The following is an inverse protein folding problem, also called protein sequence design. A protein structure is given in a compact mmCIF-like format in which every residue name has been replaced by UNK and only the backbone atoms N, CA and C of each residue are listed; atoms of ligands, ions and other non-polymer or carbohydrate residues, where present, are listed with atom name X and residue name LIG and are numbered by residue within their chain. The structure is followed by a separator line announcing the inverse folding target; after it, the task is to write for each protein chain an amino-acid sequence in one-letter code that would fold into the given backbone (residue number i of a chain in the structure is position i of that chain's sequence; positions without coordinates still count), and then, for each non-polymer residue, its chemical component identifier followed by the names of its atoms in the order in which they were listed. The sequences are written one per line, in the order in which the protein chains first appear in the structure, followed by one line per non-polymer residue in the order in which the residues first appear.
data_IF_019881093686
#
_entry.id   IF_019881093686
#
_cell.length_a   1.000
_cell.length_b   1.000
_cell.length_c   1.000
_cell.angle_alpha   90.00
_cell.angle_beta   90.00
_cell.angle_gamma   90.00
#
_symmetry.space_group_name_H-M   'P 1'
#
loop_
_entity.id
_entity.type
_entity.pdbx_description
1 polymer ?
#
# COMPACT_ATOMS: atom_id res chain seq x y z
N UNK A 1 12.30 -26.80 18.42
CA UNK A 1 12.88 -27.12 16.92
C UNK A 1 12.51 -27.07 15.66
N UNK A 2 12.22 -25.25 15.17
CA UNK A 2 11.09 -25.05 14.25
C UNK A 2 11.62 -25.30 12.62
N UNK A 3 13.43 -25.65 12.70
CA UNK A 3 13.43 -25.55 11.30
C UNK A 3 13.52 -26.87 10.68
N UNK A 4 12.97 -27.79 11.43
CA UNK A 4 12.28 -28.79 10.31
C UNK A 4 10.75 -28.82 9.95
N UNK A 5 10.20 -27.77 9.90
CA UNK A 5 8.79 -27.19 9.61
C UNK A 5 9.08 -27.55 7.56
N UNK A 6 7.83 -27.90 7.42
CA UNK A 6 7.30 -28.30 5.90
C UNK A 6 6.87 -26.49 5.50
N UNK A 7 6.78 -25.84 6.21
CA UNK A 7 6.59 -24.06 5.59
C UNK A 7 8.14 -23.59 5.74
N UNK A 8 8.58 -23.86 6.69
CA UNK A 8 10.09 -23.32 7.60
C UNK A 8 10.99 -23.78 5.74
N UNK A 9 11.39 -24.99 5.44
CA UNK A 9 11.58 -25.44 4.87
C UNK A 9 11.47 -25.24 2.75
N UNK A 10 9.92 -24.70 2.84
CA UNK A 10 9.91 -24.08 1.65
C UNK A 10 10.44 -22.87 1.18
N UNK A 11 10.60 -22.14 2.33
CA UNK A 11 11.00 -20.36 2.37
C UNK A 11 12.55 -20.67 2.52
N UNK A 12 13.25 -21.39 2.64
CA UNK A 12 14.77 -21.73 2.38
C UNK A 12 14.97 -21.16 1.65
N UNK A 13 15.26 -22.40 0.28
CA UNK A 13 15.80 -21.61 -0.98
C UNK A 13 15.48 -20.09 -1.03
N UNK A 14 14.44 -19.75 -1.14
CA UNK A 14 13.80 -18.19 -1.41
C UNK A 14 15.37 -17.23 -1.08
N UNK A 15 15.55 -17.52 0.77
CA UNK A 15 15.97 -16.59 1.74
C UNK A 15 17.71 -17.19 1.27
N UNK A 16 17.83 -18.33 0.90
CA UNK A 16 19.52 -18.93 0.26
C UNK A 16 19.71 -17.91 -1.31
N UNK A 17 19.03 -18.13 -1.74
CA UNK A 17 19.38 -17.28 -2.89
C UNK A 17 19.10 -15.64 -2.61
N UNK A 18 18.23 -15.57 -1.83
CA UNK A 18 18.66 -13.44 -1.63
C UNK A 18 19.96 -13.10 -0.52
N UNK A 19 20.05 -14.24 0.48
CA UNK A 19 20.94 -13.25 1.34
C UNK A 19 22.13 -13.50 0.95
N UNK A 20 22.79 -11.64 1.04
CA UNK A 20 24.11 -11.07 0.94
C UNK A 20 24.37 -11.52 2.51
N UNK A 21 24.14 -10.87 3.40
CA UNK A 21 24.34 -10.79 4.71
C UNK A 21 23.93 -11.24 6.01
N UNK A 22 24.37 -12.33 6.42
CA UNK A 22 24.04 -13.11 7.35
C UNK A 22 23.79 -12.71 8.68
N UNK A 23 23.07 -12.47 9.83
CA UNK A 23 23.24 -12.10 11.26
C UNK A 23 22.80 -13.51 12.04
N UNK A 24 23.57 -13.43 13.13
CA UNK A 24 22.67 -14.71 14.31
C UNK A 24 22.83 -13.74 15.41
N UNK A 25 21.19 -14.13 15.95
CA UNK A 25 21.47 -13.48 17.44
C UNK A 25 21.76 -14.48 18.18
N UNK A 26 22.65 -14.18 19.33
CA UNK A 26 23.32 -15.00 20.43
C UNK A 26 22.73 -14.17 21.60
N UNK A 27 22.28 -14.31 21.96
CA UNK A 27 21.58 -13.48 23.38
C UNK A 27 21.58 -11.80 23.41
N UNK A 28 22.18 -11.43 23.77
CA UNK A 28 22.26 -10.13 23.60
C UNK A 28 22.95 -9.29 22.94
N UNK A 29 23.59 -10.09 21.70
CA UNK A 29 24.12 -9.26 20.62
C UNK A 29 23.86 -10.08 19.10
N UNK A 30 23.86 -9.33 18.33
CA UNK A 30 23.96 -9.39 16.79
C UNK A 30 25.34 -9.56 16.48
N UNK A 31 25.36 -10.68 15.86
CA UNK A 31 26.86 -11.32 15.16
C UNK A 31 26.50 -10.93 13.35
N UNK A 32 27.07 -10.36 12.46
CA UNK A 32 27.25 -10.99 11.36
C UNK A 32 27.97 -11.77 10.97
N UNK A 33 28.00 -13.29 10.64
CA UNK A 33 28.59 -14.34 10.53
C UNK A 33 29.22 -14.40 9.05
N UNK A 34 30.63 -14.52 9.22
CA UNK A 34 31.99 -14.20 7.70
C UNK A 34 31.88 -15.85 7.31
N UNK A 35 31.99 -15.82 5.29
CA UNK A 35 31.89 -17.06 5.28
C UNK A 35 30.95 -18.27 5.44
N UNK A 36 29.58 -18.13 5.42
CA UNK A 36 28.73 -18.76 5.63
C UNK A 36 27.87 -19.75 4.76
N UNK A 37 28.05 -20.83 5.07
CA UNK A 37 26.72 -21.58 4.05
C UNK A 37 25.63 -21.20 4.58
N UNK A 38 24.83 -20.52 3.77
CA UNK A 38 23.06 -19.98 4.36
C UNK A 38 22.50 -20.67 4.88
N UNK A 39 22.03 -22.06 4.23
CA UNK A 39 21.61 -22.81 4.14
C UNK A 39 21.87 -24.37 5.43
N UNK A 40 23.12 -24.31 5.22
CA UNK A 40 23.61 -24.98 6.44
C UNK A 40 23.08 -24.19 7.81
N UNK A 41 23.37 -23.03 7.99
CA UNK A 41 23.04 -21.86 9.05
C UNK A 41 21.75 -22.12 9.44
N UNK A 42 20.70 -21.98 8.45
CA UNK A 42 18.93 -22.31 8.45
C UNK A 42 18.75 -23.43 8.87
N UNK A 43 19.38 -24.77 8.39
CA UNK A 43 19.39 -25.77 9.13
C UNK A 43 19.58 -26.38 10.17
N UNK A 44 20.62 -25.41 11.14
CA UNK A 44 20.63 -25.92 12.47
C UNK A 44 20.53 -24.52 13.13
N UNK A 45 19.85 -23.64 13.28
CA UNK A 45 19.53 -23.13 13.78
C UNK A 45 19.40 -23.15 15.53
N UNK A 46 20.39 -22.61 16.38
CA UNK A 46 20.21 -23.07 18.03
C UNK A 46 19.32 -22.00 18.40
N UNK A 47 18.34 -22.39 19.84
CA UNK A 47 17.64 -21.88 20.69
C UNK A 47 19.05 -20.94 21.70
N UNK A 48 18.40 -19.32 21.44
CA UNK A 48 19.38 -18.69 22.25
C UNK A 48 18.49 -18.31 23.30
N UNK A 49 18.84 -17.89 24.67
CA UNK A 49 17.90 -17.22 25.39
C UNK A 49 18.20 -15.43 25.38
N UNK A 50 17.33 -14.63 25.68
CA UNK A 50 17.26 -13.33 25.78
C UNK A 50 18.00 -12.71 24.36
N UNK A 51 17.17 -13.13 23.54
CA UNK A 51 17.20 -12.59 21.98
C UNK A 51 16.77 -11.21 22.11
N UNK A 52 17.76 -10.08 21.55
CA UNK A 52 17.35 -8.99 21.49
C UNK A 52 16.99 -8.45 19.76
N UNK A 53 15.70 -9.30 20.09
CA UNK A 53 14.69 -8.69 18.69
C UNK A 53 14.88 -7.51 18.29
N UNK A 54 14.29 -6.55 18.98
CA UNK A 54 14.62 -4.82 18.96
C UNK A 54 15.90 -4.71 18.33
N UNK A 55 16.97 -4.76 19.05
CA UNK A 55 18.23 -4.73 17.94
C UNK A 55 18.18 -4.77 16.87
N UNK A 56 17.42 -5.89 16.50
CA UNK A 56 17.87 -6.79 15.33
C UNK A 56 17.03 -5.77 13.97
N UNK A 57 15.59 -6.30 14.48
CA UNK A 57 14.71 -4.67 13.79
C UNK A 57 15.09 -3.53 13.83
N UNK A 58 15.72 -3.32 14.16
CA UNK A 58 16.71 -1.81 14.42
C UNK A 58 17.89 -1.67 12.81
N UNK A 59 18.76 -3.01 13.05
CA UNK A 59 19.49 -2.95 12.16
C UNK A 59 19.27 -3.13 10.52
N UNK A 60 17.97 -3.70 10.61
CA UNK A 60 16.95 -4.54 9.61
C UNK A 60 17.03 -2.57 8.94
N UNK A 61 15.99 -1.75 9.68
CA UNK A 61 15.64 -0.53 9.50
C UNK A 61 16.60 0.59 9.04
N UNK A 62 17.73 0.48 9.60
CA UNK A 62 18.80 1.52 9.92
C UNK A 62 19.77 1.03 7.78
N UNK A 63 19.74 -0.23 7.87
CA UNK A 63 20.12 -0.76 6.13
C UNK A 63 19.50 -0.18 5.16
N UNK A 64 20.19 -0.61 4.46
CA UNK A 64 19.56 0.08 2.80
C UNK A 64 19.48 -0.84 1.81
N UNK A 65 18.72 -1.96 2.19
CA UNK A 65 18.52 -3.15 1.67
C UNK A 65 17.27 -3.80 2.16
N UNK A 66 16.64 -4.47 1.59
CA UNK A 66 15.49 -5.90 2.51
C UNK A 66 16.64 -6.39 3.21
N UNK A 67 15.59 -6.91 4.16
CA UNK A 67 16.08 -8.00 5.11
C UNK A 67 14.76 -8.40 5.63
N UNK A 68 15.19 -9.75 6.30
CA UNK A 68 14.53 -11.23 6.60
C UNK A 68 14.65 -11.35 8.50
N UNK A 69 13.63 -11.01 9.13
CA UNK A 69 14.38 -11.31 10.59
C UNK A 69 13.41 -12.64 10.99
N UNK A 70 13.67 -13.80 11.30
CA UNK A 70 13.15 -14.69 12.11
C UNK A 70 12.89 -15.16 13.51
N UNK A 71 12.05 -15.66 13.78
CA UNK A 71 11.99 -15.17 15.36
C UNK A 71 10.65 -16.19 15.40
N UNK A 72 10.50 -16.12 16.98
CA UNK A 72 9.48 -16.61 17.94
C UNK A 72 8.40 -15.79 18.20
N UNK A 73 8.97 -14.47 18.20
CA UNK A 73 8.52 -13.33 18.22
C UNK A 73 8.51 -12.87 19.73
N UNK A 74 9.47 -13.97 20.94
CA UNK A 74 8.92 -13.47 22.11
C UNK A 74 10.29 -12.64 22.99
N UNK A 75 10.19 -11.55 22.86
CA UNK A 75 10.90 -10.14 23.22
C UNK A 75 11.26 -10.38 25.01
N UNK A 76 12.19 -11.20 25.44
CA UNK A 76 12.46 -11.36 26.86
C UNK A 76 13.56 -10.07 27.25
N UNK A 77 13.19 -9.63 28.39
CA UNK A 77 14.00 -8.53 29.05
C UNK A 77 14.33 -8.86 30.69
N UNK A 78 15.80 -9.36 30.95
CA UNK A 78 16.18 -10.01 31.74
C UNK A 78 16.04 -9.78 33.32
N UNK A 79 15.51 -8.44 33.33
CA UNK A 79 15.20 -7.42 34.27
C UNK A 79 13.83 -6.48 34.52
N UNK A 80 12.86 -7.63 33.88
CA UNK A 80 11.30 -6.99 33.77
C UNK A 80 10.49 -8.95 33.90
N UNK A 81 10.05 -8.19 35.78
CA UNK A 81 9.16 -9.59 36.05
C UNK A 81 8.18 -9.40 35.22
N UNK A 82 8.06 -11.02 34.35
CA UNK A 82 6.31 -11.13 33.45
C UNK A 82 6.82 -10.60 32.70
N UNK A 83 8.32 -10.65 31.92
CA UNK A 83 8.71 -11.09 30.51
C UNK A 83 7.66 -10.27 29.65
N UNK A 84 7.86 -8.79 29.69
CA UNK A 84 7.15 -7.86 28.44
C UNK A 84 6.54 -8.41 27.83
N UNK A 85 5.23 -8.97 28.22
CA UNK A 85 4.43 -10.26 26.85
C UNK A 85 3.48 -8.53 26.31
N UNK A 86 3.48 -7.54 26.52
CA UNK A 86 2.65 -6.83 25.74
C UNK A 86 3.56 -5.31 25.84
N UNK A 87 5.24 -5.62 25.53
CA UNK A 87 5.90 -4.46 25.04
C UNK A 87 6.16 -4.33 23.95
N UNK A 88 5.97 -3.17 22.88
CA UNK A 88 5.86 -3.35 21.51
C UNK A 88 7.34 -2.96 20.93
N UNK A 89 8.44 -3.30 21.35
CA UNK A 89 9.94 -3.45 20.96
C UNK A 89 9.93 -3.21 19.50
N UNK A 90 8.91 -3.70 18.39
CA UNK A 90 9.41 -3.18 17.04
C UNK A 90 8.58 -2.25 16.60
N UNK A 91 8.21 -1.93 16.95
CA UNK A 91 7.06 -0.71 16.93
C UNK A 91 8.17 0.58 15.79
N UNK A 92 8.98 1.06 17.15
CA UNK A 92 9.36 2.06 16.18
C UNK A 92 10.53 1.50 14.84
N UNK A 93 10.91 0.64 14.78
CA UNK A 93 11.61 -0.46 13.49
C UNK A 93 10.10 -0.29 12.09
N UNK A 94 9.18 -0.59 12.73
CA UNK A 94 7.86 -0.83 11.77
C UNK A 94 7.90 0.98 11.00
N UNK A 95 7.75 1.90 12.17
CA UNK A 95 7.28 3.12 11.85
C UNK A 95 8.19 3.60 10.80
N UNK A 96 9.87 3.63 10.99
CA UNK A 96 10.85 3.79 10.48
C UNK A 96 10.73 3.06 8.96
N UNK A 97 10.36 1.97 8.96
CA UNK A 97 10.46 1.26 7.78
C UNK A 97 9.11 1.52 6.48
N UNK A 98 7.94 2.09 7.46
CA UNK A 98 6.78 2.64 6.76
C UNK A 98 6.78 4.36 6.30
N UNK A 99 7.82 4.75 7.25
CA UNK A 99 8.00 6.25 6.88
C UNK A 99 8.66 6.45 5.56
N UNK A 100 9.60 5.69 5.38
CA UNK A 100 10.44 5.29 4.08
C UNK A 100 9.55 5.12 3.16
N UNK A 101 8.12 4.55 2.91
CA UNK A 101 7.21 4.28 2.30
C UNK A 101 7.69 2.60 0.89
N UNK A 102 8.30 1.97 2.48
CA UNK A 102 8.46 0.40 2.31
C UNK A 102 7.34 -0.38 2.86
N UNK A 103 7.18 -1.48 2.57
CA UNK A 103 6.22 -2.43 2.93
C UNK A 103 7.06 -3.64 4.19
N UNK A 104 5.73 -4.04 4.74
CA UNK A 104 6.28 -5.06 5.34
C UNK A 104 5.38 -6.14 5.64
N UNK A 105 6.01 -7.54 5.12
CA UNK A 105 4.88 -8.65 5.26
C UNK A 105 5.37 -9.82 6.10
N UNK A 106 4.52 -10.36 7.12
CA UNK A 106 4.60 -11.31 8.24
C UNK A 106 3.66 -12.34 7.78
N UNK A 107 4.59 -13.43 8.06
CA UNK A 107 4.05 -14.77 8.01
C UNK A 107 4.07 -15.35 9.64
N UNK A 108 2.98 -15.29 9.94
CA UNK A 108 2.71 -16.14 10.91
C UNK A 108 2.57 -17.67 10.98
N UNK A 109 3.15 -18.93 11.49
CA UNK A 109 3.61 -20.41 11.65
C UNK A 109 2.87 -20.50 12.98
N UNK A 110 2.21 -21.27 12.62
CA UNK A 110 1.55 -22.21 14.55
C UNK A 110 2.61 -22.97 14.70
N UNK A 111 3.07 -23.55 15.62
CA UNK A 111 3.23 -24.39 16.43
C UNK A 111 3.63 -24.46 17.97
N UNK A 112 3.26 -25.66 18.53
CA UNK A 112 3.52 -26.35 19.67
C UNK A 112 4.69 -26.04 20.37
N UNK A 113 5.27 -25.72 21.34
CA UNK A 113 6.11 -25.59 22.23
C UNK A 113 6.18 -26.15 23.43
N UNK A 114 6.83 -27.35 23.86
CA UNK A 114 6.89 -27.87 25.13
C UNK A 114 6.34 -28.94 25.57
N UNK A 115 6.42 -29.58 26.92
CA UNK A 115 5.07 -30.84 27.56
C UNK A 115 4.02 -30.44 27.64
N UNK A 116 3.53 -29.26 27.72
CA UNK A 116 2.59 -27.98 27.89
C UNK A 116 2.18 -27.97 27.09
N UNK A 117 2.50 -27.68 26.17
CA UNK A 117 2.03 -27.66 24.70
C UNK A 117 1.59 -26.10 24.33
N UNK A 118 2.22 -25.28 25.20
CA UNK A 118 1.65 -23.82 24.30
C UNK A 118 1.92 -23.52 22.88
N UNK A 119 1.02 -22.86 22.74
CA UNK A 119 0.25 -22.34 21.43
C UNK A 119 1.40 -21.14 20.99
N UNK A 120 2.28 -21.43 20.32
CA UNK A 120 3.26 -20.32 19.94
C UNK A 120 3.22 -20.11 17.93
N UNK A 121 3.99 -18.82 18.09
CA UNK A 121 4.25 -18.87 16.45
C UNK A 121 5.48 -18.70 16.02
N UNK A 122 5.47 -18.95 14.81
CA UNK A 122 6.93 -18.36 13.74
C UNK A 122 6.99 -17.40 13.09
N UNK A 123 7.40 -16.17 13.14
CA UNK A 123 7.49 -14.97 12.75
C UNK A 123 8.58 -15.02 11.37
N UNK A 124 8.15 -14.47 10.15
CA UNK A 124 8.42 -14.48 9.37
C UNK A 124 8.74 -12.56 8.88
N UNK A 125 9.51 -11.55 9.51
CA UNK A 125 9.53 -10.36 9.11
C UNK A 125 9.98 -9.72 8.17
N UNK A 126 9.10 -9.59 6.37
CA UNK A 126 9.91 -9.75 5.43
C UNK A 126 9.75 -7.50 5.38
N UNK A 127 11.27 -7.20 5.70
CA UNK A 127 11.68 -5.55 5.16
C UNK A 127 11.65 -5.82 4.16
N UNK A 128 10.93 -5.06 3.32
CA UNK A 128 10.91 -5.43 1.60
C UNK A 128 10.31 -4.06 0.88
N UNK A 129 9.90 -3.97 -0.17
CA UNK A 129 8.95 -2.67 -0.90
C UNK A 129 8.45 -3.40 -2.14
N UNK A 130 7.13 -3.85 -2.41
CA UNK A 130 6.00 -4.19 -3.10
C UNK A 130 6.79 -3.74 -4.73
N UNK A 131 7.44 -2.34 -4.89
CA UNK A 131 7.68 -2.03 -6.05
C UNK A 131 9.02 -2.16 -6.66
N UNK A 132 9.89 -2.99 -5.45
CA UNK A 132 10.87 -3.39 -5.72
C UNK A 132 10.12 -4.91 -7.04
N UNK A 133 11.38 -5.28 -8.20
CA UNK A 133 11.44 -6.00 -8.89
C UNK A 133 12.31 -6.99 -8.03
N UNK A 134 11.84 -8.47 -8.05
CA UNK A 134 11.91 -9.65 -7.74
C UNK A 134 12.08 -9.64 -6.03
N UNK A 135 11.27 -8.72 -5.58
CA UNK A 135 11.68 -8.94 -3.95
C UNK A 135 11.38 -9.67 -3.45
N UNK A 136 11.89 -10.22 -1.93
CA UNK A 136 12.16 -11.29 -1.38
C UNK A 136 10.36 -12.03 -0.96
N UNK A 137 9.65 -11.29 -1.12
CA UNK A 137 8.17 -11.68 -1.01
C UNK A 137 7.70 -12.12 -2.03
N UNK A 138 7.70 -11.67 -3.40
CA UNK A 138 7.61 -12.40 -4.35
C UNK A 138 8.43 -13.43 -4.61
N UNK A 139 9.99 -13.41 -4.53
CA UNK A 139 10.64 -15.15 -4.68
C UNK A 139 10.08 -16.16 -3.63
N UNK A 140 9.64 -15.50 -2.50
CA UNK A 140 8.98 -16.53 -1.64
C UNK A 140 7.98 -17.12 -2.47
N UNK A 141 6.85 -16.41 -3.10
CA UNK A 141 5.66 -16.63 -3.69
C UNK A 141 6.42 -17.18 -5.60
N UNK A 142 7.32 -17.36 -5.65
CA UNK A 142 8.02 -17.99 -6.70
C UNK A 142 8.10 -19.68 -6.29
N UNK A 143 8.41 -19.84 -5.03
CA UNK A 143 9.09 -20.97 -4.60
C UNK A 143 7.99 -21.76 -4.03
N UNK A 144 7.20 -21.11 -3.31
CA UNK A 144 6.08 -21.20 -1.88
C UNK A 144 5.06 -20.79 -2.57
N UNK A 145 3.97 -21.81 -2.41
CA UNK A 145 2.83 -21.83 -2.84
C UNK A 145 1.47 -21.55 -1.16
N UNK A 146 1.54 -20.21 -0.96
CA UNK A 146 1.18 -19.91 0.60
C UNK A 146 -0.25 -21.02 1.05
N UNK A 147 -1.17 -21.41 -0.27
CA UNK A 147 -2.35 -22.41 -0.10
C UNK A 147 -2.01 -23.65 0.10
N UNK A 148 -0.80 -23.89 0.40
CA UNK A 148 -0.29 -25.68 0.78
C UNK A 148 0.08 -25.42 2.57
N UNK A 149 -0.34 -24.43 2.68
CA UNK A 149 0.14 -24.11 4.28
C UNK A 149 -1.37 -23.43 4.74
N UNK A 150 -2.26 -24.26 4.81
CA UNK A 150 -3.43 -23.21 5.38
C UNK A 150 -3.60 -22.43 6.93
N UNK A 151 -2.97 -23.07 7.51
CA UNK A 151 -2.21 -22.65 8.84
C UNK A 151 -1.42 -21.44 9.04
N UNK A 152 -0.60 -21.38 8.44
CA UNK A 152 0.11 -20.13 7.82
C UNK A 152 -0.64 -18.84 7.84
N UNK A 153 -0.40 -17.82 8.63
CA UNK A 153 -1.50 -16.52 8.38
C UNK A 153 -0.35 -15.79 7.46
N UNK A 154 -1.08 -14.62 6.73
CA UNK A 154 0.05 -13.49 6.39
C UNK A 154 -0.50 -12.13 6.41
N UNK A 155 0.33 -11.15 6.79
CA UNK A 155 -0.31 -9.61 6.94
C UNK A 155 0.76 -8.57 6.37
N UNK A 156 0.20 -8.43 5.68
CA UNK A 156 0.93 -6.82 4.70
C UNK A 156 0.78 -5.85 4.83
N UNK A 157 1.49 -5.05 5.45
CA UNK A 157 1.70 -3.72 6.02
C UNK A 157 2.18 -2.85 5.08
N UNK A 158 1.57 -1.74 4.62
CA UNK A 158 1.60 -0.57 3.68
C UNK A 158 1.27 0.99 4.13
N UNK A 159 2.12 2.10 3.20
CA UNK A 159 1.64 3.08 3.89
C UNK A 159 1.64 3.99 2.57
N UNK A 160 2.00 3.78 1.33
CA UNK A 160 2.36 4.55 0.49
C UNK A 160 1.81 5.00 -0.70
N UNK A 161 1.47 3.54 -1.17
CA UNK A 161 1.20 2.56 -2.59
C UNK A 161 0.08 1.76 -2.66
N UNK A 162 -1.35 2.31 -2.38
CA UNK A 162 -2.10 1.66 -2.56
C UNK A 162 -2.67 0.62 -3.92
N UNK A 163 -2.61 -0.38 -3.84
CA UNK A 163 -2.88 -1.44 -5.29
C UNK A 163 -4.15 -0.65 -6.44
N UNK A 164 -4.12 -0.03 -7.13
CA UNK A 164 -5.20 0.10 -8.12
C UNK A 164 -4.77 -0.86 -9.28
N UNK A 165 -5.86 -1.25 -9.79
CA UNK A 165 -6.35 -2.00 -10.90
C UNK A 165 -7.12 -1.36 -12.19
N UNK A 166 -6.97 -1.24 -13.53
CA UNK A 166 -7.31 -1.33 -14.69
C UNK A 166 -7.54 -1.61 -15.86
N UNK A 167 -8.18 -2.14 -16.61
CA UNK A 167 -8.13 -2.81 -17.61
C UNK A 167 -7.39 -2.41 -18.89
N UNK A 168 -5.89 -3.10 -18.93
CA UNK A 168 -4.96 -2.47 -19.99
C UNK A 168 -4.26 -1.35 -19.54
N UNK A 169 -4.78 -1.28 -17.99
CA UNK A 169 -3.88 -0.45 -17.03
C UNK A 169 -4.14 1.12 -17.31
N UNK A 170 -5.61 0.95 -17.56
CA UNK A 170 -6.07 2.31 -18.09
C UNK A 170 -7.46 2.58 -17.66
N UNK A 171 -7.82 3.71 -17.35
CA UNK A 171 -9.19 3.92 -16.99
C UNK A 171 -10.50 3.88 -18.81
N UNK A 172 -11.81 3.80 -18.33
CA UNK A 172 -12.27 3.28 -19.67
C UNK A 172 -13.08 5.03 -19.70
N UNK A 173 -12.96 5.95 -20.49
CA UNK A 173 -13.61 6.95 -20.92
C UNK A 173 -15.02 6.89 -21.74
N UNK A 174 -16.21 7.61 -21.59
CA UNK A 174 -17.10 7.51 -21.97
C UNK A 174 -17.16 7.70 -23.78
N UNK A 175 -17.37 6.53 -24.27
CA UNK A 175 -17.69 6.33 -26.22
C UNK A 175 -18.01 7.53 -26.62
N UNK A 176 -18.99 8.46 -25.83
CA UNK A 176 -19.55 9.65 -26.49
C UNK A 176 -18.53 10.35 -26.57
N UNK A 177 -17.16 10.23 -25.27
CA UNK A 177 -16.12 11.45 -25.94
C UNK A 177 -15.34 11.06 -26.74
N UNK A 178 -15.28 9.85 -27.35
CA UNK A 178 -14.76 9.39 -28.46
C UNK A 178 -12.95 9.51 -27.84
N UNK A 179 -12.70 9.36 -26.56
CA UNK A 179 -11.39 9.66 -26.32
C UNK A 179 -10.32 8.68 -26.72
N UNK A 180 -8.97 9.21 -27.44
CA UNK A 180 -7.64 8.90 -27.28
C UNK A 180 -7.08 8.64 -26.04
N UNK A 181 -6.91 7.05 -25.34
CA UNK A 181 -6.30 7.21 -23.77
C UNK A 181 -4.86 6.39 -23.68
N UNK A 182 -4.37 7.46 -23.47
CA UNK A 182 -2.69 6.15 -23.35
C UNK A 182 -2.10 6.14 -21.87
N UNK A 183 -2.07 5.55 -21.30
CA UNK A 183 -1.35 5.41 -19.72
C UNK A 183 0.28 5.23 -19.59
N UNK A 184 0.55 5.45 -18.34
CA UNK A 184 1.85 5.19 -17.94
C UNK A 184 2.18 5.19 -16.72
N UNK A 185 1.75 3.91 -16.23
CA UNK A 185 1.70 3.82 -15.24
C UNK A 185 0.29 3.36 -13.81
N UNK A 186 0.97 4.95 -13.02
CA UNK A 186 -0.10 5.23 -12.31
C UNK A 186 -0.67 6.46 -12.75
N UNK A 187 -0.71 7.14 -14.26
CA UNK A 187 -1.53 8.11 -14.50
C UNK A 187 -1.51 7.70 -16.52
N UNK A 188 -2.42 8.57 -17.00
CA UNK A 188 -2.75 8.36 -17.95
C UNK A 188 -2.98 10.24 -18.70
N UNK A 189 -2.84 9.98 -20.32
CA UNK A 189 -3.32 11.32 -21.36
C UNK A 189 -4.51 10.75 -22.14
N UNK A 190 -5.53 11.58 -21.70
CA UNK A 190 -6.48 11.60 -22.55
C UNK A 190 -6.68 12.77 -23.57
N UNK A 191 -7.40 12.61 -24.92
CA UNK A 191 -7.54 13.60 -25.91
C UNK A 191 -8.80 13.57 -26.29
N UNK A 192 -9.50 14.23 -25.88
CA UNK A 192 -11.33 14.41 -26.13
C UNK A 192 -11.55 15.45 -27.32
N UNK A 193 -11.68 14.66 -28.61
CA UNK A 193 -11.49 15.45 -29.78
C UNK A 193 -13.38 15.92 -30.17
N UNK A 194 -14.12 15.73 -29.13
CA UNK A 194 -15.67 16.18 -28.54
C UNK A 194 -16.07 17.51 -28.35
N UNK A 195 -17.07 18.16 -28.60
CA UNK A 195 -17.30 19.46 -28.60
C UNK A 195 -18.11 19.72 -27.38
N UNK A 196 -17.48 20.64 -26.36
CA UNK A 196 -18.61 20.51 -25.22
C UNK A 196 -20.35 20.63 -24.78
N UNK A 197 -20.96 20.76 -26.15
CA UNK A 197 -22.21 20.88 -26.33
C UNK A 197 -22.78 19.60 -26.36
N UNK A 198 -21.89 18.79 -27.32
CA UNK A 198 -22.17 17.09 -27.31
C UNK A 198 -22.04 16.67 -25.70
N UNK A 199 -21.39 16.81 -25.30
CA UNK A 199 -21.01 16.45 -24.02
C UNK A 199 -21.91 16.67 -22.92
N UNK A 200 -22.22 18.16 -22.83
CA UNK A 200 -23.08 18.37 -22.13
C UNK A 200 -25.14 17.53 -22.42
N UNK A 201 -24.98 17.45 -23.85
CA UNK A 201 -26.11 17.42 -23.71
C UNK A 201 -26.28 15.37 -23.93
N UNK A 202 -25.34 14.80 -23.95
CA UNK A 202 -25.57 13.59 -24.22
C UNK A 202 -24.85 12.99 -23.39
N UNK A 203 -23.88 13.35 -22.05
CA UNK A 203 -23.27 12.46 -20.71
C UNK A 203 -24.03 13.41 -19.51
N UNK A 204 -24.00 14.88 -19.36
CA UNK A 204 -24.25 15.31 -18.28
C UNK A 204 -25.95 15.38 -18.22
N UNK A 205 -26.91 15.84 -19.35
CA UNK A 205 -27.91 15.62 -19.58
C UNK A 205 -28.51 13.87 -19.78
N UNK A 206 -27.44 13.06 -19.32
CA UNK A 206 -28.63 11.67 -19.34
C UNK A 206 -29.28 11.56 -18.25
N UNK A 207 -30.57 10.58 -19.19
CA UNK A 207 -31.26 10.01 -18.48
C UNK A 207 -31.49 8.24 -18.15
N UNK A 208 -31.98 7.92 -17.18
CA UNK A 208 -32.34 6.43 -16.83
C UNK A 208 -33.36 5.56 -18.16
N UNK A 209 -32.53 5.05 -18.32
CA UNK A 209 -33.19 4.46 -20.11
C UNK A 209 -34.54 3.44 -19.83
N UNK A 210 -34.91 3.27 -18.40
CA UNK A 210 -36.50 2.45 -17.91
C UNK A 210 -36.96 3.22 -17.58
N UNK A 211 -36.70 4.25 -16.70
CA UNK A 211 -37.95 5.42 -16.76
C UNK A 211 -37.81 6.89 -17.60
N UNK A 212 -36.54 7.10 -17.88
CA UNK A 212 -36.58 8.66 -18.67
C UNK A 212 -36.31 9.50 -17.78
N UNK A 213 -36.55 9.43 -16.64
CA UNK A 213 -36.05 10.55 -15.57
C UNK A 213 -34.27 11.04 -15.53
N UNK A 214 -34.66 12.12 -15.73
CA UNK A 214 -32.69 12.75 -15.66
C UNK A 214 -32.14 12.44 -14.64
N UNK A 215 -30.84 11.80 -14.87
CA UNK A 215 -30.12 11.46 -13.93
C UNK A 215 -29.25 12.42 -13.28
N UNK A 216 -29.14 12.67 -11.81
CA UNK A 216 -28.46 13.48 -11.40
C UNK A 216 -27.18 14.15 -11.63
N UNK A 217 -26.22 13.38 -12.13
CA UNK A 217 -24.87 13.95 -12.58
C UNK A 217 -24.82 13.04 -14.25
N UNK A 218 -26.09 12.72 -14.28
CA UNK A 218 -25.72 12.05 -16.50
C UNK A 218 -24.81 10.91 -15.81
N UNK A 219 -24.43 10.41 -17.00
CA UNK A 219 -23.45 9.09 -16.71
C UNK A 219 -22.05 9.13 -16.42
N UNK A 220 -21.18 8.17 -16.48
CA UNK A 220 -20.39 8.18 -15.55
C UNK A 220 -19.15 8.95 -17.11
N UNK A 221 -18.21 9.89 -16.69
CA UNK A 221 -17.45 10.49 -18.05
C UNK A 221 -16.36 9.42 -17.81
N UNK A 222 -15.56 8.86 -16.77
CA UNK A 222 -14.51 8.14 -16.53
C UNK A 222 -14.91 7.39 -15.66
N UNK A 223 -14.05 6.01 -16.11
CA UNK A 223 -14.57 4.52 -15.05
C UNK A 223 -13.66 3.47 -15.48
N UNK A 224 -13.98 2.11 -15.10
CA UNK A 224 -12.73 0.95 -15.29
C UNK A 224 -11.57 1.30 -14.29
N UNK A 225 -11.54 2.17 -13.13
CA UNK A 225 -10.65 1.86 -11.98
C UNK A 225 -11.45 1.12 -10.80
N UNK A 226 -10.29 0.64 -10.74
CA UNK A 226 -10.68 -0.49 -9.56
C UNK A 226 -9.50 -0.22 -8.34
N UNK A 227 -9.99 -0.14 -6.53
CA UNK A 227 -8.67 0.31 -5.72
C UNK A 227 -9.43 -1.02 -4.86
N UNK A 228 -7.87 -1.58 -5.01
CA UNK A 228 -7.54 -2.49 -3.32
C UNK A 228 -7.71 -1.55 -2.40
N UNK A 229 -9.42 -1.71 -1.73
CA UNK A 229 -9.94 -0.78 -0.47
C UNK A 229 -8.53 -1.52 0.80
N UNK A 230 -8.16 -2.61 0.85
CA UNK A 230 -7.53 -3.41 1.97
C UNK A 230 -5.94 -3.38 1.75
N UNK A 231 -5.35 -2.91 0.55
CA UNK A 231 -4.25 -2.53 -0.21
C UNK A 231 -2.73 -2.17 1.16
N UNK A 232 -3.84 -1.33 2.66
CA UNK A 232 -2.83 -1.04 3.72
C UNK A 232 -2.39 -2.45 4.48
N UNK A 233 -3.51 -3.36 4.42
CA UNK A 233 -3.50 -4.48 5.54
C UNK A 233 -4.31 -4.27 6.77
N UNK A 234 -3.60 -3.29 7.79
CA UNK A 234 -4.42 -2.76 8.75
C UNK A 234 -5.50 -1.79 8.51
N UNK A 235 -5.32 -0.77 7.70
CA UNK A 235 -6.85 0.19 7.20
C UNK A 235 -7.04 -0.32 5.72
N UNK A 236 -8.56 -0.20 5.93
CA UNK A 236 -9.27 -0.26 4.48
C UNK A 236 -9.36 1.52 4.31
N UNK A 237 -9.08 1.35 2.72
CA UNK A 237 -9.52 2.70 2.23
C UNK A 237 -11.07 3.09 2.17
N UNK A 238 -11.57 3.77 2.87
CA UNK A 238 -12.96 4.17 3.28
C UNK A 238 -13.22 5.48 2.20
N UNK A 239 -12.76 6.10 1.59
CA UNK A 239 -13.07 7.38 0.91
C UNK A 239 -11.81 7.72 -0.29
N UNK A 240 -12.03 8.27 -0.86
CA UNK A 240 -11.20 9.09 -1.76
C UNK A 240 -11.56 10.62 -2.02
N UNK A 241 -10.92 10.89 -2.39
CA UNK A 241 -10.98 12.78 -3.10
C UNK A 241 -10.64 12.77 -4.92
N UNK A 242 -11.38 13.39 -5.62
CA UNK A 242 -11.47 13.65 -6.94
C UNK A 242 -10.98 15.35 -7.01
N UNK A 243 -9.49 15.76 -7.60
CA UNK A 243 -9.21 16.98 -7.48
C UNK A 243 -8.95 17.52 -8.74
N UNK A 244 -9.48 18.56 -9.02
CA UNK A 244 -9.69 18.83 -10.53
C UNK A 244 -8.82 20.37 -10.62
N UNK A 245 -7.83 20.39 -11.78
CA UNK A 245 -6.86 21.47 -11.39
C UNK A 245 -6.77 21.65 -13.20
N UNK A 246 -6.99 23.41 -13.51
CA UNK A 246 -6.75 24.11 -14.67
C UNK A 246 -5.05 23.99 -14.87
N UNK A 247 -4.81 22.92 -15.71
CA UNK A 247 -3.24 23.52 -16.33
C UNK A 247 -2.39 23.82 -17.65
N UNK A 248 -3.60 25.23 -18.05
CA UNK A 248 -3.24 25.62 -19.00
C UNK A 248 -2.41 26.39 -19.22
N UNK A 249 -2.30 27.45 -18.02
CA UNK A 249 -1.17 28.36 -17.80
C UNK A 249 0.81 27.19 -17.65
N UNK A 250 0.48 26.34 -16.77
CA UNK A 250 1.62 25.64 -16.70
C UNK A 250 2.41 24.67 -18.14
N UNK A 251 1.01 24.62 -18.49
CA UNK A 251 1.39 23.94 -19.86
C UNK A 251 1.99 24.60 -20.99
N UNK A 252 1.33 25.97 -21.50
CA UNK A 252 1.88 27.07 -22.12
C UNK A 252 3.44 27.44 -21.42
N UNK A 253 3.78 27.71 -20.30
CA UNK A 253 4.75 27.85 -19.67
C UNK A 253 6.18 26.77 -20.55
N UNK A 254 5.43 25.70 -19.85
CA UNK A 254 6.33 24.40 -20.08
C UNK A 254 6.55 24.39 -21.86
N UNK A 255 5.87 24.55 -22.50
CA UNK A 255 5.65 25.11 -24.43
C UNK A 255 6.77 25.57 -24.17
N UNK A 256 6.23 27.10 -24.18
CA UNK A 256 6.90 27.84 -24.25
C UNK A 256 8.61 27.70 -23.91
N UNK A 257 8.85 27.38 -22.73
CA UNK A 257 9.94 27.27 -22.57
C UNK A 257 10.97 26.14 -22.77
N UNK A 258 10.11 25.27 -23.21
CA UNK A 258 11.19 24.21 -24.12
C UNK A 258 11.62 24.83 -25.65
N UNK A 259 10.98 25.84 -25.71
CA UNK A 259 11.75 27.02 -27.42
C UNK A 259 13.11 28.29 -26.34
N UNK A 260 12.99 27.69 -25.42
CA UNK A 260 13.96 29.09 -24.70
C UNK A 260 14.48 28.23 -22.75
N UNK A 261 15.89 27.39 -22.98
CA UNK A 261 16.07 26.35 -22.26
C UNK A 261 16.84 27.12 -21.03
N UNK A 262 16.21 27.48 -20.22
CA UNK A 262 17.03 27.80 -18.91
C UNK A 262 16.46 28.37 -17.47
N UNK A 263 15.11 27.54 -17.45
CA UNK A 263 14.60 27.86 -16.31
C UNK A 263 13.26 26.93 -14.86
N UNK A 264 12.09 26.24 -15.80
CA UNK A 264 11.81 25.71 -15.00
C UNK A 264 12.00 24.86 -14.19
N UNK A 265 11.23 25.36 -13.11
CA UNK A 265 11.69 25.03 -11.64
C UNK A 265 10.35 24.03 -11.38
N UNK A 266 9.98 22.89 -12.03
CA UNK A 266 8.98 21.76 -12.11
C UNK A 266 8.33 22.15 -10.42
N UNK A 267 9.22 22.00 -9.52
CA UNK A 267 8.89 21.92 -8.27
C UNK A 267 8.17 22.84 -7.39
N UNK A 268 8.08 24.16 -7.67
CA UNK A 268 7.57 25.02 -7.58
C UNK A 268 6.15 25.30 -8.39
N UNK A 269 5.36 24.57 -8.73
CA UNK A 269 4.07 24.73 -9.64
C UNK A 269 3.05 24.26 -8.60
N UNK A 270 2.50 25.76 -8.17
CA UNK A 270 1.20 25.46 -7.25
C UNK A 270 -0.41 25.79 -8.39
N UNK A 271 -1.11 24.19 -8.74
CA UNK A 271 -2.51 24.27 -8.85
C UNK A 271 -3.11 24.76 -8.70
N UNK A 272 -4.16 25.81 -9.12
CA UNK A 272 -5.59 26.21 -8.82
C UNK A 272 -6.23 25.10 -8.92
N UNK A 273 -7.06 24.62 -7.76
CA UNK A 273 -8.10 23.32 -7.98
C UNK A 273 -9.79 23.90 -8.43
N UNK A 274 -9.91 23.59 -9.57
CA UNK A 274 -11.56 23.31 -10.47
C UNK A 274 -12.39 23.03 -9.42
N UNK A 275 -12.55 23.82 -8.34
CA UNK A 275 -13.80 22.87 -7.22
C UNK A 275 -15.25 22.72 -8.15
N UNK A 276 -16.24 21.34 -7.93
CA UNK A 276 -17.29 21.45 -8.75
C UNK A 276 -17.22 21.26 -10.12
N UNK A 277 -16.06 20.28 -10.58
CA UNK A 277 -16.21 19.71 -11.70
C UNK A 277 -16.36 18.57 -11.73
N UNK A 278 -16.01 17.69 -11.18
CA UNK A 278 -16.10 16.19 -10.99
C UNK A 278 -16.52 15.56 -9.55
N UNK A 279 -17.44 14.33 -9.64
CA UNK A 279 -17.65 14.06 -8.07
C UNK A 279 -17.87 12.75 -8.70
N UNK A 280 -17.00 11.44 -7.52
CA UNK A 280 -17.26 10.09 -7.55
C UNK A 280 -18.54 9.37 -6.99
N UNK A 281 -18.80 8.61 -7.44
CA UNK A 281 -19.65 7.71 -7.15
C UNK A 281 -19.54 6.81 -5.59
N UNK A 282 -19.63 7.69 -4.34
CA UNK A 282 -19.38 6.74 -3.28
C UNK A 282 -19.85 5.91 -2.89
N UNK A 283 -21.37 5.06 -3.44
CA UNK A 283 -21.86 4.24 -3.07
C UNK A 283 -21.13 2.77 -3.91
N UNK A 284 -20.98 3.33 -5.46
CA UNK A 284 -20.07 2.39 -5.96
C UNK A 284 -18.85 1.83 -4.97
N UNK A 285 -18.01 2.92 -4.98
CA UNK A 285 -16.91 2.77 -4.30
C UNK A 285 -16.56 2.11 -3.02
N UNK A 286 -17.51 2.45 -2.09
CA UNK A 286 -17.75 2.31 -0.93
C UNK A 286 -18.45 0.58 -0.87
N UNK A 287 -18.90 0.19 -1.70
CA UNK A 287 -19.18 -1.61 -1.99
C UNK A 287 -18.53 -2.02 -3.07
N UNK A 288 -17.17 -1.64 -4.22
CA UNK A 288 -16.84 -2.69 -4.61
C UNK A 288 -15.44 -1.74 -5.10
N UNK A 289 -15.24 -0.89 -4.98
CA UNK A 289 -14.28 0.11 -4.73
C UNK A 289 -13.53 0.57 -6.41
N UNK A 290 -14.99 0.23 -7.19
CA UNK A 290 -14.72 1.22 -8.63
C UNK A 290 -14.54 2.45 -8.34
N UNK A 291 -14.48 2.82 -9.03
CA UNK A 291 -14.38 4.04 -8.86
C UNK A 291 -14.90 4.88 -10.42
N UNK A 292 -16.34 5.47 -10.27
CA UNK A 292 -17.07 6.27 -11.48
C UNK A 292 -16.66 7.49 -11.41
N UNK A 293 -16.32 8.56 -11.94
CA UNK A 293 -16.35 9.98 -12.03
C UNK A 293 -17.42 10.40 -13.23
N UNK A 294 -18.29 11.05 -12.88
CA UNK A 294 -18.90 12.23 -13.32
C UNK A 294 -19.25 13.44 -13.22
N UNK A 295 -19.95 14.09 -14.13
CA UNK A 295 -19.77 15.60 -13.94
C UNK A 295 -20.28 15.94 -12.30
N UNK A 296 -20.26 17.28 -12.08
CA UNK A 296 -21.04 17.87 -10.82
C UNK A 296 -22.27 18.57 -11.55
N UNK A 297 -23.06 17.95 -11.76
CA UNK A 297 -23.98 18.52 -13.15
C UNK A 297 -24.48 19.59 -12.02
N UNK A 298 -25.19 19.57 -10.53
CA UNK A 298 -25.93 20.49 -10.21
C UNK A 298 -25.18 21.69 -9.75
N UNK A 299 -23.56 21.77 -9.66
CA UNK A 299 -22.90 22.51 -9.43
C UNK A 299 -21.80 22.90 -10.67
N UNK A 300 -22.05 22.59 -11.08
CA UNK A 300 -21.08 22.33 -12.79
C UNK A 300 -20.87 24.16 -12.97
N UNK A 301 -19.49 24.31 -13.21
CA UNK A 301 -18.98 25.72 -13.75
C UNK A 301 -17.88 25.86 -14.64
N UNK A 302 -18.09 25.92 -16.08
CA UNK A 302 -16.80 25.93 -16.95
C UNK A 302 -15.98 26.57 -16.83
N UNK A 303 -15.75 27.50 -16.08
CA UNK A 303 -14.87 28.73 -15.83
C UNK A 303 -13.61 28.46 -16.22
N UNK A 304 -12.94 27.07 -15.82
CA UNK A 304 -11.31 26.75 -15.99
C UNK A 304 -11.28 26.20 -17.59
N UNK A 305 -12.40 25.98 -18.51
CA UNK A 305 -12.20 25.38 -19.79
C UNK A 305 -12.73 26.53 -20.08
N UNK A 306 -11.27 27.87 -20.53
CA UNK A 306 -11.63 29.04 -21.19
C UNK A 306 -10.40 29.41 -22.11
N UNK A 307 -9.51 28.00 -22.25
CA UNK A 307 -8.48 28.21 -22.76
C UNK A 307 -8.49 27.82 -24.46
N UNK A 308 -7.37 28.34 -25.35
CA UNK A 308 -7.87 28.74 -26.87
C UNK A 308 -6.43 27.77 -27.71
N UNK A 309 -6.72 26.84 -28.08
CA UNK A 309 -7.86 25.84 -28.85
C UNK A 309 -8.25 25.07 -28.64
N UNK A 310 -7.72 24.61 -26.83
CA UNK A 310 -7.78 23.79 -26.51
C UNK A 310 -7.30 23.76 -24.83
N UNK A 311 -8.21 23.24 -23.61
CA UNK A 311 -8.23 23.35 -22.55
C UNK A 311 -7.64 21.63 -22.04
N UNK A 312 -6.38 22.48 -20.75
CA UNK A 312 -5.68 21.48 -20.32
C UNK A 312 -6.00 21.09 -18.77
N UNK A 313 -6.74 20.08 -18.71
CA UNK A 313 -7.29 19.68 -17.24
C UNK A 313 -5.92 18.16 -16.60
N UNK A 314 -5.79 18.68 -15.08
CA UNK A 314 -5.46 17.34 -14.20
C UNK A 314 -6.78 16.74 -13.42
N UNK A 315 -6.71 15.63 -13.27
CA UNK A 315 -7.39 15.12 -12.16
C UNK A 315 -6.97 14.09 -11.31
N UNK A 316 -6.33 14.69 -9.84
CA UNK A 316 -6.16 13.44 -9.42
C UNK A 316 -7.05 12.86 -8.09
N UNK A 317 -7.03 11.32 -8.10
CA UNK A 317 -7.32 10.95 -7.58
C UNK A 317 -6.45 10.18 -6.18
N UNK A 318 -7.07 10.85 -5.19
CA UNK A 318 -6.35 10.84 -3.63
C UNK A 318 -6.83 10.09 -2.91
N UNK A 319 -6.61 8.90 -2.35
CA UNK A 319 -6.91 8.78 -0.69
C UNK A 319 -7.55 9.61 -0.25
N UNK A 320 -8.70 9.80 0.58
CA UNK A 320 -8.89 10.63 1.77
C UNK A 320 -9.58 10.03 2.67
N UNK A 321 -9.78 9.07 2.53
CA UNK A 321 -10.49 8.56 4.08
C UNK A 321 -10.00 6.97 4.40
N UNK A 322 -9.21 6.76 5.44
CA UNK A 322 -8.98 5.32 6.01
C UNK A 322 -9.71 4.85 7.04
N UNK A 323 -10.29 3.97 7.07
CA UNK A 323 -10.82 2.90 8.31
C UNK A 323 -9.86 1.67 9.27
N UNK A 324 -9.89 1.63 10.34
CA UNK A 324 -8.85 0.61 11.37
C UNK A 324 -9.73 -0.63 10.94
N UNK A 325 -8.59 -1.35 10.59
CA UNK A 325 -9.61 -2.92 10.59
C UNK A 325 -8.78 -3.85 10.81
N UNK A 326 -7.44 -3.30 11.81
CA UNK A 326 -6.47 -4.32 12.28
C UNK A 326 -7.17 -5.20 13.33
N UNK A 327 -8.22 -4.69 13.95
CA UNK A 327 -8.55 -5.63 15.35
C UNK A 327 -9.24 -7.35 14.70
N UNK A 328 -9.22 -6.85 13.41
CA UNK A 328 -9.54 -8.58 12.32
C UNK A 328 -8.24 -9.40 12.20
N UNK A 329 -7.13 -9.04 12.24
CA UNK A 329 -5.59 -9.57 11.97
C UNK A 329 -4.96 -9.67 13.24
N UNK A 330 -5.45 -9.06 14.92
CA UNK A 330 -4.80 -8.68 16.01
C UNK A 330 -4.59 -10.09 16.50
N UNK A 331 -4.73 -11.40 16.73
CA UNK A 331 -5.08 -12.35 17.11
C UNK A 331 -3.99 -12.96 16.48
N UNK A 332 -3.66 -13.39 15.05
CA UNK A 332 -2.67 -13.96 14.35
C UNK A 332 -1.05 -13.52 15.10
N UNK A 333 -1.18 -12.40 15.65
CA UNK A 333 -0.02 -12.06 16.32
C UNK A 333 0.44 -12.47 17.84
N UNK A 334 -0.77 -12.90 18.38
CA UNK A 334 -0.87 -13.36 20.21
C UNK A 334 -0.45 -14.77 19.66
N UNK A 335 0.37 -15.02 21.06
CA UNK A 335 0.90 -16.48 21.09
C UNK A 335 0.62 -16.84 23.33
N UNK A 336 0.63 -17.76 23.26
CA UNK A 336 1.15 -18.17 24.82
C UNK A 336 2.04 -17.83 25.07
N UNK A 337 2.07 -17.04 26.53
CA UNK A 337 3.23 -16.71 27.22
C UNK A 337 4.01 -17.38 27.97
N UNK A 338 4.97 -18.35 27.84
CA UNK A 338 5.88 -19.24 28.71
C UNK A 338 5.78 -19.05 29.90
N UNK A 339 5.98 -19.41 31.31
CA UNK A 339 6.02 -19.12 32.62
C UNK A 339 4.52 -18.52 33.16
N UNK A 340 3.43 -18.15 32.12
CA UNK A 340 2.22 -17.18 32.89
C UNK A 340 0.86 -17.66 32.04
N UNK A 341 0.46 -19.07 33.11
CA UNK A 341 -0.82 -19.75 32.17
C UNK A 341 -1.94 -19.18 32.18
N UNK A 342 -2.53 -19.38 31.16
CA UNK A 342 -3.56 -18.47 30.66
C UNK A 342 -3.33 -16.93 30.33
N UNK A 343 -2.14 -16.60 29.96
CA UNK A 343 -1.52 -14.94 29.53
C UNK A 343 -1.10 -15.07 27.91
N UNK A 344 -1.56 -14.74 27.33
CA UNK A 344 -1.15 -14.23 26.20
C UNK A 344 -0.02 -13.42 25.85
N UNK A 345 1.19 -13.23 25.26
CA UNK A 345 2.35 -12.32 24.61
C UNK A 345 1.09 -11.70 23.41
N UNK A 346 1.43 -10.41 23.14
CA UNK A 346 0.66 -9.37 22.72
C UNK A 346 1.73 -8.15 22.31
N UNK A 347 3.31 -8.64 22.32
CA UNK A 347 4.16 -7.76 22.00
C UNK A 347 4.27 -7.47 20.74
N UNK A 348 3.59 -8.42 19.84
CA UNK A 348 4.03 -8.08 17.86
C UNK A 348 2.77 -7.28 17.31
N UNK A 349 1.78 -7.77 18.24
CA UNK A 349 0.69 -7.37 18.11
C UNK A 349 0.38 -5.62 18.10
N UNK A 350 0.79 -5.10 19.38
CA UNK A 350 1.30 -3.89 20.24
C UNK A 350 2.33 -3.23 19.14
N UNK A 351 3.26 -4.14 18.86
CA UNK A 351 4.16 -3.21 17.69
C UNK A 351 3.59 -2.66 16.59
N UNK A 352 2.35 -3.84 15.48
CA UNK A 352 2.23 -3.24 14.57
C UNK A 352 1.08 -2.30 14.71
N UNK A 353 0.19 -2.33 16.04
CA UNK A 353 -0.60 -1.37 16.51
C UNK A 353 -0.33 -0.07 16.79
N UNK A 354 0.86 0.08 17.67
CA UNK A 354 1.28 1.39 16.94
C UNK A 354 2.11 1.85 16.21
N UNK A 355 2.28 1.45 15.08
CA UNK A 355 3.33 1.72 14.10
C UNK A 355 1.85 2.30 12.95
N UNK A 356 0.59 1.27 13.04
CA UNK A 356 -0.67 1.93 12.67
C UNK A 356 -1.08 3.14 13.19
N UNK A 357 -0.68 3.55 14.21
CA UNK A 357 -2.03 4.25 15.22
C UNK A 357 -0.67 5.96 14.65
N UNK A 358 0.25 5.48 14.62
CA UNK A 358 1.45 7.00 14.19
C UNK A 358 0.56 8.06 12.98
N UNK A 359 0.51 8.98 13.36
CA UNK A 359 0.05 9.88 12.59
C UNK A 359 0.64 10.49 11.82
N UNK A 360 1.83 9.99 11.10
CA UNK A 360 2.48 10.25 10.13
C UNK A 360 2.27 9.43 8.83
N UNK A 361 2.47 8.06 9.68
CA UNK A 361 1.94 7.02 9.21
C UNK A 361 0.75 7.14 8.27
N UNK A 362 -0.63 7.08 9.17
CA UNK A 362 -2.30 7.78 8.34
C UNK A 362 -2.07 9.22 7.71
N UNK A 363 -1.08 10.04 7.82
CA UNK A 363 -1.42 10.68 6.91
C UNK A 363 -0.81 10.41 5.30
N UNK A 364 0.45 9.71 5.76
CA UNK A 364 0.72 9.30 4.55
C UNK A 364 -0.14 8.32 3.37
N UNK A 365 -0.97 7.50 4.08
CA UNK A 365 -1.83 7.11 3.74
C UNK A 365 -3.55 7.62 3.88
N UNK A 366 -3.95 8.39 3.95
CA UNK A 366 -4.66 9.89 3.97
C UNK A 366 -4.61 10.79 2.79
N UNK A 367 -3.61 10.66 2.11
CA UNK A 367 -2.62 11.54 1.05
C UNK A 367 -2.31 11.06 0.14
N UNK A 368 -2.51 9.46 -0.37
CA UNK A 368 -1.45 8.47 -1.65
C UNK A 368 -2.74 9.14 -2.43
N UNK A 369 -1.56 9.35 -3.92
CA UNK A 369 -2.41 9.70 -5.01
C UNK A 369 -2.20 7.84 -5.41
N UNK A 370 -3.34 7.83 -5.92
CA UNK A 370 -3.99 6.67 -6.55
C UNK A 370 -4.00 6.75 -8.18
N UNK A 371 -4.10 7.51 -8.80
CA UNK A 371 -4.41 7.63 -10.03
C UNK A 371 -4.20 9.16 -10.26
N UNK A 372 -3.52 9.49 -11.48
CA UNK A 372 -3.51 10.90 -12.23
C UNK A 372 -4.21 10.67 -13.86
N UNK A 373 -5.25 11.76 -13.86
CA UNK A 373 -5.73 11.49 -15.68
C UNK A 373 -5.21 13.18 -16.12
N UNK A 374 -4.59 13.54 -17.23
CA UNK A 374 -4.24 14.44 -17.68
C UNK A 374 -5.48 14.64 -18.97
N UNK A 375 -5.89 15.06 -19.41
CA UNK A 375 -7.15 15.51 -19.94
C UNK A 375 -6.85 16.48 -21.00
N UNK A 376 -6.81 16.56 -22.18
CA UNK A 376 -6.69 18.08 -23.74
C UNK A 376 -8.26 17.74 -24.25
N UNK A 377 -8.80 18.97 -24.30
CA UNK A 377 -10.34 19.16 -24.47
C UNK A 377 -10.28 20.19 -25.29
N UNK A 378 -11.38 20.02 -26.05
CA UNK A 378 -11.68 21.40 -26.93
C UNK A 378 -12.14 22.56 -26.21
N UNK A 379 -11.80 23.89 -26.47
CA UNK A 379 -12.43 24.93 -26.05
C UNK A 379 -14.26 24.49 -25.88
N UNK A 380 -14.37 25.12 -24.71
CA UNK A 380 -16.02 24.92 -23.89
C UNK A 380 -16.81 26.12 -24.71
#
# INVERSE_FOLDING_TARGET
MGQHSPFFQSLVPSFVAATKHYYSIKGDKIVEEQNINVFQALSNIVEVNYADLKQAANLIVNGNSEGVLLTDGEYYQKNIAGGGISDPYMANAFKQWLKKGHDIYILAEPYLEGPQKYNKKRFYFLFTDSRLEGNIYKRICETTKLENYPDVEMFHLSASHPTIMAENGKSKVNEIVSASNKNYGLYEIQDWPVDWKSIEGYIMGAVDETTGDPLQYGNPVISGLKVDRNSYGGFRISDISVKVYDINADYNNFYTETEAPSGLNLSSISLTESVNAFVYDKEEFNKYGNINIHFDVPMWNPTFLSCKPFNFTKIDINVSGIENVFENYEEMFNFDAIGLPGKQNTSVSESVKQALFDKDIQNMMKNANLYTIYIKSNKY
#
